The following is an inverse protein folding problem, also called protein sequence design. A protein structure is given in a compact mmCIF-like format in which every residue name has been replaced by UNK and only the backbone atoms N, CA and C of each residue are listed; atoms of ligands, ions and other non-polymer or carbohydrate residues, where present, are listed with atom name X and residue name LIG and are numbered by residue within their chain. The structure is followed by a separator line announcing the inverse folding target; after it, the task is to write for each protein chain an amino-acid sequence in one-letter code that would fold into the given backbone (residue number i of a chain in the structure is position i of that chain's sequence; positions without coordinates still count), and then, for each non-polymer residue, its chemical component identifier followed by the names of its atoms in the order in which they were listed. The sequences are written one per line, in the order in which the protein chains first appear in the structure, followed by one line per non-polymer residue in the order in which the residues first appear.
data_IF_999352128242
#
_entry.id   IF_999352128242
#
_cell.length_a   1.000
_cell.length_b   1.000
_cell.length_c   1.000
_cell.angle_alpha   90.00
_cell.angle_beta   90.00
_cell.angle_gamma   90.00
#
_symmetry.space_group_name_H-M   'P 1'
#
loop_
_entity.id
_entity.type
_entity.pdbx_description
1 polymer ?
#
# COMPACT_ATOMS: atom_id res chain seq x y z
N UNK A 1 35.66 -33.20 -0.89
CA UNK A 1 34.85 -34.32 -0.25
C UNK A 1 33.78 -32.23 0.05
N UNK A 2 33.22 -32.29 -1.00
CA UNK A 2 32.03 -31.26 -0.45
C UNK A 2 30.81 -31.41 0.23
N UNK A 3 30.80 -30.49 1.48
CA UNK A 3 29.39 -30.54 2.10
C UNK A 3 28.30 -29.76 1.85
N UNK A 4 27.51 -29.99 1.15
CA UNK A 4 26.26 -29.53 0.53
C UNK A 4 25.72 -28.32 2.09
N UNK A 5 25.78 -27.39 1.94
CA UNK A 5 25.09 -26.21 2.82
C UNK A 5 23.19 -26.30 2.22
N UNK A 6 23.27 -27.44 2.50
CA UNK A 6 21.61 -27.86 2.47
C UNK A 6 20.87 -26.21 3.16
N UNK A 7 20.62 -25.28 1.85
CA UNK A 7 20.07 -24.12 2.42
C UNK A 7 18.57 -24.40 2.75
N UNK A 8 17.94 -23.89 4.20
CA UNK A 8 16.94 -24.46 3.75
C UNK A 8 15.52 -23.90 3.54
N UNK A 9 15.18 -24.15 2.19
CA UNK A 9 14.19 -24.11 1.40
C UNK A 9 13.34 -23.69 2.20
N UNK A 10 13.05 -22.62 3.19
CA UNK A 10 11.81 -21.98 3.29
C UNK A 10 11.05 -21.30 2.07
N UNK A 11 10.03 -21.15 2.30
CA UNK A 11 9.39 -20.31 1.19
C UNK A 11 9.57 -19.31 1.19
N UNK A 12 9.96 -18.22 -0.29
CA UNK A 12 10.40 -17.28 0.02
C UNK A 12 9.67 -16.28 0.33
N UNK A 13 11.21 -15.59 1.05
CA UNK A 13 10.48 -14.38 1.62
C UNK A 13 9.40 -12.84 1.38
N UNK A 14 8.97 -12.39 1.96
CA UNK A 14 7.90 -10.92 1.24
C UNK A 14 9.10 -10.64 -0.18
N UNK A 15 10.37 -9.98 0.94
CA UNK A 15 11.29 -9.63 0.26
C UNK A 15 12.06 -10.47 -1.10
N UNK A 16 12.08 -11.58 -1.44
CA UNK A 16 12.33 -12.23 -2.19
C UNK A 16 11.39 -12.14 -3.47
N UNK A 17 9.99 -12.37 -2.60
CA UNK A 17 8.48 -12.56 -3.66
C UNK A 17 8.98 -10.65 -4.86
N UNK A 18 8.99 -9.65 -3.96
CA UNK A 18 9.13 -8.50 -4.38
C UNK A 18 9.89 -8.39 -5.30
N UNK A 19 11.40 -9.13 -4.81
CA UNK A 19 12.74 -8.42 -5.93
C UNK A 19 12.33 -9.18 -7.29
N UNK A 20 11.58 -10.79 -6.96
CA UNK A 20 11.37 -11.50 -8.04
C UNK A 20 9.96 -10.72 -9.23
N UNK A 21 9.10 -10.28 -8.42
CA UNK A 21 8.36 -9.37 -9.33
C UNK A 21 8.54 -8.13 -10.05
N UNK A 22 9.47 -7.20 -9.46
CA UNK A 22 10.78 -6.34 -10.41
C UNK A 22 11.21 -6.73 -11.00
N UNK A 23 11.83 -8.00 -11.74
CA UNK A 23 12.61 -8.85 -12.49
C UNK A 23 11.72 -9.62 -14.06
N UNK A 24 10.66 -10.40 -13.33
CA UNK A 24 9.63 -10.74 -14.22
C UNK A 24 8.38 -10.27 -14.84
N UNK A 25 7.80 -9.72 -14.11
CA UNK A 25 7.05 -8.78 -14.02
C UNK A 25 6.72 -7.62 -15.21
N UNK A 26 5.49 -7.63 -15.83
CA UNK A 26 5.80 -6.51 -16.87
C UNK A 26 6.04 -5.15 -16.12
N UNK A 27 6.74 -4.13 -16.35
CA UNK A 27 7.52 -2.77 -16.49
C UNK A 27 6.19 -1.84 -16.62
N UNK A 28 4.63 -1.82 -17.26
CA UNK A 28 4.18 -1.31 -17.53
C UNK A 28 3.21 -1.32 -15.45
N UNK A 29 3.60 -2.37 -14.98
CA UNK A 29 2.19 -2.99 -13.66
C UNK A 29 3.61 -2.02 -12.66
N UNK A 30 4.56 -2.75 -12.99
CA UNK A 30 5.54 -2.28 -11.90
C UNK A 30 7.31 -2.41 -12.44
N UNK A 31 7.82 -1.40 -11.71
CA UNK A 31 9.11 -1.45 -12.51
C UNK A 31 10.49 -0.91 -11.50
N UNK A 32 11.52 -0.96 -11.50
CA UNK A 32 12.32 -0.12 -10.74
C UNK A 32 12.87 1.50 -11.51
N UNK A 33 13.10 2.02 -10.68
CA UNK A 33 13.06 3.63 -11.70
C UNK A 33 14.63 3.31 -12.45
N UNK A 34 14.83 4.29 -12.96
CA UNK A 34 15.83 4.10 -14.05
C UNK A 34 17.55 4.37 -13.24
N UNK A 35 17.60 4.43 -11.77
CA UNK A 35 18.85 4.51 -10.63
C UNK A 35 18.38 2.78 -10.34
N UNK A 36 17.56 2.91 -10.17
CA UNK A 36 17.24 1.36 -9.43
C UNK A 36 17.50 1.20 -8.32
N UNK A 37 17.43 2.63 -7.10
CA UNK A 37 17.14 2.77 -6.10
C UNK A 37 15.89 2.77 -5.22
N UNK A 38 14.61 2.49 -6.61
CA UNK A 38 13.33 2.86 -6.13
C UNK A 38 12.48 2.01 -6.81
N UNK A 39 11.49 1.36 -6.43
CA UNK A 39 10.27 1.20 -7.26
C UNK A 39 9.15 1.50 -7.78
N UNK A 40 8.26 1.74 -8.61
CA UNK A 40 7.60 2.23 -9.20
C UNK A 40 6.71 1.09 -9.36
N UNK A 41 5.19 1.27 -8.73
CA UNK A 41 3.85 0.51 -9.40
C UNK A 41 2.97 1.99 -9.96
N UNK A 42 3.02 1.55 -11.25
CA UNK A 42 2.32 2.16 -11.71
C UNK A 42 0.11 2.13 -12.13
N UNK A 43 -0.14 0.57 -11.52
CA UNK A 43 -1.12 0.71 -11.66
C UNK A 43 -1.56 -0.65 -10.43
N UNK A 44 -2.21 0.05 -9.39
CA UNK A 44 -2.19 -0.68 -8.36
C UNK A 44 -3.44 -1.46 -8.44
N UNK A 45 -4.15 -1.37 -9.04
CA UNK A 45 -5.38 -2.31 -9.14
C UNK A 45 -5.03 -3.32 -10.46
N UNK A 46 -4.11 -3.53 -11.73
CA UNK A 46 -3.41 -4.34 -12.08
C UNK A 46 -3.06 -5.44 -11.05
N UNK A 47 -1.84 -4.60 -10.38
CA UNK A 47 -1.29 -4.87 -9.67
C UNK A 47 -1.65 -6.03 -8.30
N UNK A 48 -2.78 -5.46 -8.18
CA UNK A 48 -3.39 -6.40 -7.43
C UNK A 48 -4.46 -7.72 -8.11
N UNK A 49 -4.59 -7.20 -9.19
CA UNK A 49 -5.19 -8.47 -9.57
C UNK A 49 -4.50 -9.45 -10.26
N UNK A 50 -3.48 -9.18 -10.91
CA UNK A 50 -2.82 -9.60 -11.76
C UNK A 50 -1.31 -10.51 -11.27
N UNK A 51 -0.38 -9.55 -10.30
CA UNK A 51 0.63 -9.83 -9.56
C UNK A 51 0.78 -10.34 -8.36
N UNK A 52 -0.47 -9.52 -7.24
CA UNK A 52 -0.70 -10.64 -6.14
C UNK A 52 -0.96 -11.37 -5.78
N UNK A 53 -1.87 -11.94 -6.83
CA UNK A 53 -2.70 -13.05 -7.00
C UNK A 53 -2.06 -14.07 -7.16
N UNK A 54 -0.48 -14.42 -7.93
CA UNK A 54 0.16 -14.98 -8.80
C UNK A 54 1.38 -15.19 -7.12
N UNK A 55 1.78 -14.25 -6.75
CA UNK A 55 2.75 -14.29 -5.69
C UNK A 55 2.29 -14.20 -4.20
N UNK A 56 1.24 -13.66 -4.05
CA UNK A 56 0.83 -13.79 -2.70
C UNK A 56 -0.40 -13.99 -1.97
N UNK A 57 -0.94 -15.00 -0.99
CA UNK A 57 -2.08 -15.13 -0.41
C UNK A 57 -3.39 -14.06 -0.39
N UNK A 58 -2.71 -13.04 0.04
CA UNK A 58 -3.80 -11.75 0.41
C UNK A 58 -3.59 -10.91 -1.62
N UNK A 59 -5.00 -10.69 -2.04
CA UNK A 59 -4.81 -9.55 -3.51
C UNK A 59 -5.25 -8.28 -2.82
N UNK A 60 -4.80 -7.91 -1.25
CA UNK A 60 -6.05 -6.65 -1.09
C UNK A 60 -4.27 -6.02 -1.24
N UNK A 61 -4.36 -4.50 -1.65
CA UNK A 61 -3.39 -3.64 -1.86
C UNK A 61 -2.61 -3.03 -0.49
N UNK A 62 -3.82 -3.05 0.18
CA UNK A 62 -3.17 -2.34 1.25
C UNK A 62 -2.56 -3.14 2.23
N UNK A 63 -3.30 -4.69 2.28
CA UNK A 63 -1.82 -5.67 2.82
C UNK A 63 -0.47 -5.16 2.54
N UNK A 64 -0.14 -5.59 1.64
CA UNK A 64 0.65 -5.05 0.49
C UNK A 64 1.67 -3.72 1.09
N UNK A 65 1.07 -2.96 0.99
CA UNK A 65 1.82 -1.19 1.72
C UNK A 65 1.96 -1.64 3.17
N UNK A 66 1.38 -2.65 4.08
CA UNK A 66 1.89 -2.60 5.06
C UNK A 66 2.41 -3.12 5.33
N UNK A 67 2.86 -4.34 4.69
CA UNK A 67 3.82 -5.22 4.76
C UNK A 67 5.82 -4.46 4.23
N UNK A 68 5.24 -3.66 3.12
CA UNK A 68 6.31 -2.85 2.87
C UNK A 68 6.61 -1.75 3.97
N UNK A 69 5.90 -1.36 4.51
CA UNK A 69 5.71 -0.61 5.84
C UNK A 69 6.72 -1.34 6.99
N UNK A 70 6.35 -2.92 7.05
CA UNK A 70 6.83 -3.51 8.11
C UNK A 70 8.53 -3.59 8.27
N UNK A 71 9.00 -3.64 6.61
CA UNK A 71 9.96 -3.56 6.27
C UNK A 71 11.02 -2.48 5.86
N UNK A 72 10.09 -1.51 6.50
CA UNK A 72 11.10 -0.11 6.25
C UNK A 72 11.18 0.85 4.92
N UNK A 73 10.00 0.23 4.11
CA UNK A 73 9.82 0.94 2.82
C UNK A 73 9.17 2.57 3.65
N UNK A 74 9.97 3.54 2.18
CA UNK A 74 9.22 4.53 2.79
C UNK A 74 8.89 4.97 0.82
N UNK A 75 7.32 5.51 1.40
CA UNK A 75 6.57 5.94 0.09
C UNK A 75 7.31 7.53 -0.22
N UNK A 76 8.05 7.43 -1.60
CA UNK A 76 8.30 8.82 -2.38
C UNK A 76 7.47 9.60 -2.97
N UNK A 77 7.34 10.92 -1.97
CA UNK A 77 6.50 11.66 -2.55
C UNK A 77 7.75 12.30 -3.36
N UNK A 78 7.33 12.45 -4.91
CA UNK A 78 7.63 13.28 -6.17
C UNK A 78 7.63 14.88 -5.48
N UNK A 79 8.56 15.72 -5.69
CA UNK A 79 8.37 16.97 -5.03
C UNK A 79 6.91 17.97 -5.22
N UNK A 80 5.80 18.10 -4.30
CA UNK A 80 4.74 19.27 -4.92
C UNK A 80 5.35 20.24 -5.44
N UNK A 81 6.74 20.83 -6.31
CA UNK A 81 6.40 21.76 -6.65
C UNK A 81 6.28 21.33 -8.30
N UNK A 82 6.09 19.71 -8.49
CA UNK A 82 5.68 19.75 -10.28
C UNK A 82 4.33 20.30 -10.10
N UNK A 83 4.26 21.15 -11.16
CA UNK A 83 2.63 21.65 -11.34
C UNK A 83 1.86 20.57 -12.06
N UNK A 84 2.49 19.50 -12.41
CA UNK A 84 1.68 18.06 -12.60
C UNK A 84 0.43 17.61 -11.57
N UNK A 85 -0.22 18.32 -11.18
CA UNK A 85 -1.70 17.73 -10.72
C UNK A 85 -3.00 17.13 -11.33
N UNK A 86 -2.24 16.57 -12.34
CA UNK A 86 -3.10 15.78 -13.10
C UNK A 86 -3.44 14.24 -12.13
N UNK A 87 -4.57 14.06 -11.86
CA UNK A 87 -5.36 13.05 -10.64
C UNK A 87 -5.07 11.63 -11.21
N UNK A 88 -4.86 11.62 -12.96
CA UNK A 88 -4.03 10.24 -13.74
C UNK A 88 -2.57 10.20 -13.23
N UNK A 89 -1.82 10.92 -12.31
CA UNK A 89 -0.60 10.42 -12.33
C UNK A 89 -0.73 9.40 -10.55
N UNK A 90 -1.47 8.32 -10.25
CA UNK A 90 -1.54 7.67 -9.07
C UNK A 90 -0.42 6.73 -8.94
N UNK A 91 1.02 7.15 -9.59
CA UNK A 91 1.91 5.83 -9.05
C UNK A 91 2.18 5.83 -8.11
N UNK A 92 3.20 4.59 -7.42
CA UNK A 92 3.27 4.69 -5.98
C UNK A 92 4.42 4.58 -5.83
N UNK A 93 5.47 5.35 -5.60
CA UNK A 93 6.77 4.79 -5.55
C UNK A 93 7.48 4.99 -4.25
N UNK A 94 8.01 3.30 -3.71
CA UNK A 94 8.75 3.03 -2.53
C UNK A 94 10.32 3.04 -2.91
N UNK A 95 10.82 3.34 -1.36
CA UNK A 95 12.15 3.51 -1.26
C UNK A 95 12.61 2.60 -0.16
N UNK A 96 13.74 1.51 -0.49
CA UNK A 96 14.74 1.31 1.09
C UNK A 96 16.37 1.37 0.49
N UNK A 97 17.19 1.72 1.78
CA UNK A 97 18.46 1.83 1.43
C UNK A 97 18.88 0.44 0.80
N UNK A 98 18.51 -0.59 1.32
CA UNK A 98 19.07 -2.13 0.73
C UNK A 98 18.56 -2.92 0.43
N UNK A 99 17.67 -2.20 -0.45
CA UNK A 99 16.59 -2.84 -1.68
C UNK A 99 16.72 -2.13 -2.58
N UNK A 100 18.15 -2.56 -3.51
CA UNK A 100 18.59 -1.96 -4.92
C UNK A 100 18.21 -3.00 -5.93
N UNK A 101 18.49 -2.46 -7.31
CA UNK A 101 18.44 -3.40 -8.23
C UNK A 101 19.98 -4.26 -8.89
N UNK A 102 19.89 -5.34 -8.98
CA UNK A 102 21.15 -5.96 -9.23
C UNK A 102 22.10 -6.18 -7.90
N UNK A 103 21.30 -5.98 -6.44
CA UNK A 103 21.83 -6.69 -5.43
C UNK A 103 20.83 -6.75 -4.43
N UNK A 104 20.93 -8.54 -4.79
CA UNK A 104 19.49 -9.30 -3.93
C UNK A 104 20.51 -9.72 -2.56
N UNK A 105 22.01 -9.89 -2.75
CA UNK A 105 22.80 -10.05 -1.47
C UNK A 105 22.19 -9.17 -0.26
N UNK A 106 21.44 -7.85 -0.67
CA UNK A 106 21.62 -7.36 0.45
C UNK A 106 20.15 -7.20 0.93
N UNK A 107 19.39 -8.32 0.25
CA UNK A 107 17.75 -8.45 1.09
C UNK A 107 17.98 -9.06 2.35
N UNK A 108 18.79 -9.84 2.40
CA UNK A 108 19.38 -10.78 3.68
C UNK A 108 19.31 -9.66 5.48
N UNK A 109 20.26 -8.38 4.64
CA UNK A 109 20.22 -7.54 6.13
C UNK A 109 18.70 -6.84 6.05
N UNK A 110 17.76 -6.52 5.27
CA UNK A 110 16.67 -5.97 5.68
C UNK A 110 16.13 -6.87 6.92
N UNK A 111 15.48 -6.56 7.98
CA UNK A 111 14.90 -6.96 8.78
C UNK A 111 13.56 -6.54 9.26
N UNK A 112 12.67 -7.32 9.03
CA UNK A 112 10.80 -6.64 9.68
C UNK A 112 11.08 -6.47 10.82
N UNK A 113 10.55 -4.67 10.86
CA UNK A 113 10.61 -3.84 12.45
C UNK A 113 9.88 -5.05 13.29
N UNK A 114 9.96 -5.75 14.13
CA UNK A 114 9.30 -5.84 15.60
C UNK A 114 8.58 -5.42 16.27
N UNK A 115 7.46 -5.64 16.65
CA UNK A 115 6.92 -4.55 17.42
C UNK A 115 7.47 -4.38 18.72
N UNK A 116 8.07 -3.10 19.08
CA UNK A 116 8.87 -2.87 20.13
C UNK A 116 10.16 -1.57 19.96
N UNK A 117 10.37 -1.35 18.94
CA UNK A 117 11.46 -0.78 18.21
C UNK A 117 10.79 1.21 17.94
N UNK A 118 10.33 1.44 18.52
CA UNK A 118 10.10 2.98 18.46
C UNK A 118 9.40 3.67 17.37
N UNK A 119 8.03 3.00 17.16
CA UNK A 119 7.23 3.27 15.93
C UNK A 119 6.04 3.04 16.83
N UNK A 120 5.71 3.43 17.99
CA UNK A 120 4.43 3.57 18.92
C UNK A 120 3.87 4.58 18.47
N UNK A 121 4.34 5.83 17.78
CA UNK A 121 4.07 6.92 17.09
C UNK A 121 3.24 6.68 15.87
N UNK A 122 3.74 5.80 15.36
CA UNK A 122 3.31 5.60 13.84
C UNK A 122 1.98 4.87 13.72
N UNK A 123 2.27 3.76 14.70
CA UNK A 123 0.83 2.75 15.37
C UNK A 123 -0.30 3.55 15.64
N UNK A 124 -0.06 4.58 16.37
CA UNK A 124 -0.90 5.32 16.99
C UNK A 124 -1.46 6.30 16.01
N UNK A 125 -0.61 6.76 15.16
CA UNK A 125 -1.20 7.61 14.33
C UNK A 125 -2.08 6.72 13.33
N UNK A 126 -1.34 5.43 12.98
CA UNK A 126 -2.68 4.84 11.76
C UNK A 126 -3.78 4.63 12.78
N UNK A 127 -3.65 3.94 13.96
CA UNK A 127 -5.41 4.44 14.60
C UNK A 127 -6.05 5.31 14.67
N UNK A 128 -5.42 6.37 14.79
CA UNK A 128 -5.81 7.94 15.28
C UNK A 128 -6.84 7.84 13.71
N UNK A 129 -5.96 8.29 12.75
CA UNK A 129 -6.27 7.55 10.94
C UNK A 129 -7.52 7.19 10.65
N UNK A 130 -7.96 5.74 11.10
CA UNK A 130 -8.83 4.91 11.11
C UNK A 130 -9.73 5.32 11.77
N UNK A 131 -9.34 5.94 13.25
CA UNK A 131 -10.75 6.23 14.16
C UNK A 131 -11.50 7.82 13.10
N UNK A 132 -10.76 8.53 12.40
CA UNK A 132 -10.95 9.38 11.94
C UNK A 132 -11.67 9.35 10.56
N UNK A 133 -11.32 8.13 10.09
CA UNK A 133 -11.77 7.70 8.83
C UNK A 133 -13.60 7.20 9.01
N UNK A 134 -13.49 6.49 10.40
CA UNK A 134 -14.25 5.61 10.89
C UNK A 134 -15.42 7.16 10.95
N UNK A 135 -15.19 7.98 11.79
CA UNK A 135 -16.05 8.94 12.43
C UNK A 135 -16.43 9.82 11.08
N UNK A 136 -15.75 9.84 10.18
CA UNK A 136 -15.79 11.03 8.91
C UNK A 136 -17.26 10.12 8.19
N UNK A 137 -17.46 8.52 8.15
CA UNK A 137 -18.17 7.63 7.50
C UNK A 137 -19.92 7.44 8.41
N UNK A 138 -19.61 7.66 9.93
CA UNK A 138 -20.68 7.64 10.26
C UNK A 138 -21.45 9.42 10.27
N UNK A 139 -20.62 10.27 10.36
CA UNK A 139 -21.31 11.64 9.91
C UNK A 139 -21.88 11.53 8.37
N UNK A 140 -20.72 10.91 7.46
CA UNK A 140 -21.46 10.60 6.04
C UNK A 140 -23.26 10.30 6.50
N UNK A 141 -23.10 9.10 7.21
CA UNK A 141 -23.74 7.93 7.17
C UNK A 141 -25.11 8.60 8.08
N UNK A 142 -25.13 9.55 8.67
CA UNK A 142 -26.01 10.53 9.37
C UNK A 142 -26.70 11.47 8.61
N UNK A 143 -25.83 12.07 7.79
CA UNK A 143 -25.98 13.38 6.61
C UNK A 143 -27.22 13.04 5.42
N UNK A 144 -27.07 11.82 5.20
CA UNK A 144 -27.68 11.20 4.07
C UNK A 144 -28.78 10.53 4.64
N UNK A 145 -29.22 9.91 5.68
CA UNK A 145 -29.84 9.70 6.65
C UNK A 145 -31.20 10.61 6.72
N UNK A 146 -30.65 11.84 7.14
CA UNK A 146 -31.21 13.33 7.38
C UNK A 146 -31.75 13.52 5.56
N UNK A 147 -31.51 12.90 4.66
CA UNK A 147 -32.34 13.44 2.81
C UNK A 147 -33.23 12.72 2.90
N UNK A 148 -33.15 11.85 3.58
CA UNK A 148 -34.63 10.72 3.05
C UNK A 148 -35.44 11.10 4.07
N UNK A 149 -35.82 12.17 4.71
CA UNK A 149 -36.80 12.43 5.68
C UNK A 149 -38.00 12.74 5.18
N UNK A 150 -38.72 11.93 4.76
CA UNK A 150 -40.30 12.27 3.54
C UNK A 150 -40.88 13.74 4.30
N UNK A 151 -40.96 14.54 3.52
CA UNK A 151 -42.04 15.71 3.83
C UNK A 151 -43.10 15.10 3.86
N UNK A 152 -43.46 14.96 5.27
CA UNK A 152 -44.72 14.90 5.53
C UNK A 152 -45.71 16.49 5.06
N UNK A 153 -46.61 15.78 3.83
CA UNK A 153 -47.54 16.56 3.76
C UNK A 153 -48.85 17.57 4.86
N UNK A 154 -47.84 18.33 4.50
CA UNK A 154 -48.97 19.54 5.37
C UNK A 154 -49.99 19.63 4.53
N UNK A 155 -50.69 18.84 4.39
CA UNK A 155 -52.38 19.02 4.21
C UNK A 155 -53.36 20.23 5.00
N UNK A 156 -52.87 21.37 4.66
CA UNK A 156 -53.60 22.39 5.00
C UNK A 156 -55.21 22.74 4.39
N UNK A 157 -56.34 21.93 5.49
CA UNK A 157 -57.35 21.98 5.06
C UNK A 157 -57.90 23.68 5.92
N UNK A 158 -58.07 24.25 4.22
CA UNK A 158 -59.33 25.37 4.54
C UNK A 158 -60.20 24.55 3.84
N UNK A 159 -61.28 24.57 5.19
CA UNK A 159 -62.62 25.06 4.73
C UNK A 159 -63.36 26.37 5.62
N UNK A 160 -63.65 26.97 4.35
CA UNK A 160 -64.60 28.12 4.43
C UNK A 160 -66.00 27.36 5.17
#
# INVERSE_FOLDING_TARGET
MTEEDAVKQGSPSFLDKLYTILEEESPHIISWNGEGDTFIIFSPDLFAQKVMSKYFKSTKFNSFIRQLNFYGFKKTTRDPSSEDKSPSNRFWEFRHPLFLRGRRDLLSKIHRKQLGDTDADVDSRFQQMQRDINYLYTLISEFNQWKVAPVRDLHCSWKC
#
